data_IF_042289365775
#
_entry.id   IF_042289365775
#
_cell.length_a   1.000
_cell.length_b   1.000
_cell.length_c   1.000
_cell.angle_alpha   90.00
_cell.angle_beta   90.00
_cell.angle_gamma   90.00
#
_symmetry.space_group_name_H-M   'P 1'
#
loop_
_entity.id
_entity.type
_entity.pdbx_description
1 polymer ?
#
# COMPACT_ATOMS: atom_id res chain seq x y z
N UNK A 1 56.71 5.79 -2.93
CA UNK A 1 56.33 6.05 -2.49
C UNK A 1 54.85 4.99 -2.47
N UNK A 2 54.52 4.32 -1.28
CA UNK A 2 53.66 3.17 -0.95
C UNK A 2 52.34 3.57 -0.95
N UNK A 3 51.62 3.97 -1.79
CA UNK A 3 49.96 4.16 -1.15
C UNK A 3 49.33 2.87 -1.05
N UNK A 4 49.22 3.04 0.77
CA UNK A 4 48.24 1.85 1.18
C UNK A 4 46.98 2.45 1.12
N UNK A 5 46.36 1.19 0.29
CA UNK A 5 44.86 1.17 -0.04
C UNK A 5 44.43 0.84 1.29
N UNK A 6 43.61 1.62 2.35
CA UNK A 6 43.35 1.62 3.57
C UNK A 6 41.65 0.46 2.99
N UNK A 7 41.60 -0.60 3.17
CA UNK A 7 40.12 -1.54 2.62
C UNK A 7 39.59 -0.96 4.09
N UNK A 8 38.33 -0.35 3.22
CA UNK A 8 37.41 -0.32 4.39
C UNK A 8 36.77 -1.23 4.71
N UNK A 9 36.85 -1.49 6.16
CA UNK A 9 36.17 -3.04 6.53
C UNK A 9 34.96 -2.49 6.96
N UNK A 10 33.94 -3.07 6.51
CA UNK A 10 32.38 -2.66 6.33
C UNK A 10 32.23 -3.40 7.86
N UNK A 11 32.30 -2.24 8.87
CA UNK A 11 32.08 -2.52 10.11
C UNK A 11 30.51 -2.49 10.75
N UNK A 12 29.44 -2.99 10.06
CA UNK A 12 28.25 -2.77 10.43
C UNK A 12 28.42 -4.53 11.42
N UNK A 13 28.19 -3.84 12.57
CA UNK A 13 27.87 -5.04 13.73
C UNK A 13 26.36 -5.88 12.82
N UNK A 14 26.75 -7.36 13.20
CA UNK A 14 25.61 -8.08 12.66
C UNK A 14 24.21 -7.96 13.99
N UNK A 15 23.63 -7.71 12.93
CA UNK A 15 21.90 -7.61 12.95
C UNK A 15 21.66 -8.66 14.03
N UNK A 16 21.03 -8.16 15.14
CA UNK A 16 21.16 -9.29 16.52
C UNK A 16 19.77 -10.33 16.39
N UNK A 17 19.50 -11.16 17.06
CA UNK A 17 18.56 -12.00 16.92
C UNK A 17 17.29 -11.49 16.89
N UNK A 18 17.12 -10.40 18.14
CA UNK A 18 15.71 -10.18 18.53
C UNK A 18 15.04 -9.07 17.47
N UNK A 19 15.88 -8.57 16.91
CA UNK A 19 15.50 -7.66 15.48
C UNK A 19 15.66 -8.24 14.19
N UNK A 20 16.08 -9.45 13.93
CA UNK A 20 15.62 -10.43 13.23
C UNK A 20 14.69 -10.81 13.35
N UNK A 21 13.88 -11.12 14.42
CA UNK A 21 12.53 -11.67 14.99
C UNK A 21 11.88 -10.50 14.46
N UNK A 22 11.68 -9.32 14.81
CA UNK A 22 10.82 -8.18 14.75
C UNK A 22 10.83 -7.77 12.69
N UNK A 23 11.66 -8.08 12.70
CA UNK A 23 11.83 -7.97 10.90
C UNK A 23 10.37 -9.17 10.50
N UNK A 24 10.89 -10.72 10.89
CA UNK A 24 10.20 -11.64 10.48
C UNK A 24 8.43 -11.14 11.05
N UNK A 25 8.53 -10.86 12.39
CA UNK A 25 6.98 -10.26 12.27
C UNK A 25 6.22 -9.32 11.48
N UNK A 26 7.09 -8.90 11.52
CA UNK A 26 6.57 -7.59 10.47
C UNK A 26 6.11 -7.93 9.39
N UNK A 27 6.92 -8.39 8.73
CA UNK A 27 6.85 -9.33 7.26
C UNK A 27 5.55 -10.05 7.35
N UNK A 28 4.97 -10.93 8.88
CA UNK A 28 4.10 -11.73 8.89
C UNK A 28 2.87 -10.47 8.85
N UNK A 29 3.32 -9.75 9.46
CA UNK A 29 2.00 -8.66 9.01
C UNK A 29 1.14 -8.24 8.44
N UNK A 30 2.44 -7.41 7.43
CA UNK A 30 2.10 -7.79 5.97
C UNK A 30 1.88 -8.55 4.57
N UNK A 31 2.52 -9.46 5.14
CA UNK A 31 1.77 -10.82 4.31
C UNK A 31 0.65 -11.08 4.84
N UNK A 32 0.16 -11.42 6.15
CA UNK A 32 -1.14 -11.53 5.89
C UNK A 32 -2.38 -10.58 6.08
N UNK A 33 -2.26 -9.06 5.94
CA UNK A 33 -2.70 -8.06 5.42
C UNK A 33 -3.39 -8.04 3.93
N UNK A 34 -2.13 -7.87 3.04
CA UNK A 34 -2.30 -8.82 1.61
C UNK A 34 -3.17 -9.80 1.29
N UNK A 35 -3.33 -10.89 2.53
CA UNK A 35 -3.87 -12.52 1.70
C UNK A 35 -5.27 -12.30 2.25
N UNK A 36 -5.70 -11.48 3.40
CA UNK A 36 -6.81 -11.39 4.04
C UNK A 36 -7.72 -10.39 2.94
N UNK A 37 -7.32 -9.03 2.03
CA UNK A 37 -7.47 -8.30 0.84
C UNK A 37 -7.74 -9.36 -0.15
N UNK A 38 -6.93 -10.19 -0.21
CA UNK A 38 -6.68 -11.05 -1.87
C UNK A 38 -8.01 -11.56 -1.77
N UNK A 39 -8.20 -12.56 -0.84
CA UNK A 39 -9.37 -13.41 -0.15
C UNK A 39 -10.82 -13.11 -0.37
N UNK A 40 -10.53 -11.67 0.30
CA UNK A 40 -11.92 -10.69 -0.04
C UNK A 40 -12.18 -10.59 -1.34
N UNK A 41 -11.22 -9.92 -1.88
CA UNK A 41 -11.27 -9.16 -4.01
C UNK A 41 -12.12 -10.84 -4.46
N UNK A 42 -11.14 -11.82 -4.14
CA UNK A 42 -11.50 -12.56 -5.01
C UNK A 42 -12.92 -13.59 -5.18
N UNK A 43 -13.97 -13.04 -3.60
CA UNK A 43 -14.89 -13.83 -3.50
C UNK A 43 -16.00 -12.62 -3.69
N UNK A 44 -15.90 -11.43 -3.78
CA UNK A 44 -16.77 -9.89 -4.47
C UNK A 44 -17.47 -10.95 -5.52
N UNK A 45 -17.68 -11.31 -6.02
CA UNK A 45 -18.19 -11.89 -7.78
C UNK A 45 -19.63 -12.53 -6.94
N UNK A 46 -18.72 -13.87 -6.19
CA UNK A 46 -19.73 -14.89 -5.20
C UNK A 46 -20.57 -14.10 -4.18
N UNK A 47 -20.21 -12.74 -3.55
CA UNK A 47 -20.79 -12.18 -2.54
C UNK A 47 -22.07 -11.74 -3.16
N UNK A 48 -21.84 -10.77 -4.80
CA UNK A 48 -22.52 -9.95 -5.05
C UNK A 48 -23.76 -10.72 -5.87
N UNK A 49 -23.37 -12.02 -6.33
CA UNK A 49 -24.55 -13.15 -6.49
C UNK A 49 -25.66 -13.37 -5.82
N UNK A 50 -25.15 -13.63 -4.37
CA UNK A 50 -25.55 -14.56 -2.98
C UNK A 50 -26.96 -13.19 -2.41
N UNK A 51 -25.91 -12.10 -2.62
CA UNK A 51 -26.63 -10.85 -1.84
C UNK A 51 -27.99 -9.87 -3.15
N UNK A 52 -27.92 -10.70 -4.20
CA UNK A 52 -28.09 -10.17 -5.50
C UNK A 52 -28.49 -8.60 -5.42
N UNK A 53 -27.17 -7.88 -5.64
CA UNK A 53 -27.14 -6.19 -5.62
C UNK A 53 -26.57 -5.85 -7.32
N UNK A 54 -26.93 -5.06 -7.50
CA UNK A 54 -26.32 -4.47 -8.56
C UNK A 54 -24.73 -4.12 -8.87
N UNK A 55 -24.29 -4.51 -9.58
CA UNK A 55 -22.74 -3.49 -9.85
C UNK A 55 -22.44 -2.41 -9.08
N UNK A 56 -23.60 -0.76 -9.57
CA UNK A 56 -23.73 0.01 -9.42
C UNK A 56 -23.61 -0.30 -7.93
N UNK A 57 -24.36 -0.62 -7.68
CA UNK A 57 -24.65 -0.69 -5.63
C UNK A 57 -23.70 -1.36 -4.74
N UNK A 58 -22.99 -2.01 -5.62
CA UNK A 58 -21.69 -3.03 -4.92
C UNK A 58 -20.44 -1.53 -4.96
N UNK A 59 -20.35 -1.00 -6.06
CA UNK A 59 -19.69 -0.01 -6.51
C UNK A 59 -20.10 1.02 -5.54
N UNK A 60 -20.81 1.37 -4.76
CA UNK A 60 -21.17 2.53 -3.89
C UNK A 60 -20.73 1.79 -2.23
N UNK A 61 -21.27 0.42 -2.15
CA UNK A 61 -20.93 -0.39 -0.83
C UNK A 61 -19.15 -0.04 -0.53
N UNK A 62 -18.52 -0.28 -2.02
CA UNK A 62 -16.87 -0.42 -2.29
C UNK A 62 -16.40 1.32 -1.12
N UNK A 63 -17.62 2.16 -1.87
CA UNK A 63 -17.11 3.27 -1.06
C UNK A 63 -17.01 3.56 0.63
N UNK A 64 -17.70 2.94 1.25
CA UNK A 64 -17.95 2.36 2.80
C UNK A 64 -16.90 1.70 2.88
N UNK A 65 -15.92 0.82 2.30
CA UNK A 65 -15.02 0.36 2.58
C UNK A 65 -14.08 1.20 2.66
N UNK A 66 -14.07 2.21 1.11
CA UNK A 66 -13.04 3.21 1.41
C UNK A 66 -13.01 4.40 2.66
N UNK A 67 -14.19 4.69 2.97
CA UNK A 67 -14.62 5.58 4.05
C UNK A 67 -14.04 5.04 5.22
N UNK A 68 -14.29 3.85 5.66
CA UNK A 68 -13.76 2.39 6.57
C UNK A 68 -11.96 3.18 6.81
N UNK A 69 -11.42 2.89 6.07
CA UNK A 69 -10.11 2.65 5.72
C UNK A 69 -9.80 3.96 6.63
N UNK A 70 -10.13 5.11 5.81
CA UNK A 70 -9.72 6.74 6.08
C UNK A 70 -9.81 6.71 7.46
N UNK A 71 -11.05 6.78 7.90
CA UNK A 71 -11.54 6.58 9.09
C UNK A 71 -10.20 5.74 10.20
N UNK A 72 -10.06 4.01 9.83
CA UNK A 72 -9.43 3.84 10.73
C UNK A 72 -7.48 4.39 10.68
N UNK A 73 -7.54 4.76 9.71
CA UNK A 73 -6.22 5.21 10.04
C UNK A 73 -6.01 6.24 10.49
N UNK A 74 -7.07 7.90 10.21
CA UNK A 74 -6.99 8.81 11.24
C UNK A 74 -7.07 8.41 12.99
N UNK A 75 -7.59 7.58 13.06
CA UNK A 75 -8.08 6.97 14.26
C UNK A 75 -6.71 6.18 14.94
N UNK A 76 -6.14 5.09 13.86
CA UNK A 76 -5.27 4.42 14.62
C UNK A 76 -3.77 5.16 14.89
N UNK A 77 -3.39 6.24 13.77
CA UNK A 77 -2.33 7.26 14.09
C UNK A 77 -2.00 7.85 15.51
N UNK A 78 -2.85 8.58 16.31
CA UNK A 78 -2.63 9.38 17.29
C UNK A 78 -2.62 8.46 18.65
N UNK A 79 -3.52 7.09 18.23
CA UNK A 79 -3.52 5.71 19.05
C UNK A 79 -2.29 4.90 19.41
N UNK A 80 -1.23 4.97 17.98
CA UNK A 80 -0.53 4.21 18.04
C UNK A 80 1.03 5.00 18.78
N UNK A 81 0.44 6.21 18.47
CA UNK A 81 1.61 7.34 19.55
C UNK A 81 1.45 7.31 20.91
N UNK A 82 0.24 7.47 21.30
CA UNK A 82 -0.05 6.98 22.86
C UNK A 82 -0.24 5.61 23.11
N UNK A 83 -0.04 4.57 22.48
CA UNK A 83 -0.25 2.89 23.22
C UNK A 83 0.57 2.36 22.69
N UNK A 84 0.93 2.82 21.57
CA UNK A 84 2.95 2.12 20.97
C UNK A 84 2.02 1.47 19.46
N UNK A 85 2.60 1.44 18.65
CA UNK A 85 2.52 0.66 17.73
C UNK A 85 2.19 -1.11 17.08
N UNK A 86 3.01 -1.41 18.60
CA UNK A 86 2.88 -2.97 18.34
C UNK A 86 1.52 -3.45 19.02
N UNK A 87 1.26 -2.77 19.82
CA UNK A 87 -0.60 -3.16 20.44
C UNK A 87 -1.34 -2.41 19.48
N UNK A 88 -1.31 -1.57 18.75
CA UNK A 88 -2.34 -1.18 17.47
C UNK A 88 -2.22 -2.45 16.38
N UNK A 89 -1.00 -2.53 16.05
CA UNK A 89 -0.91 -4.23 15.04
C UNK A 89 -1.49 -4.90 15.79
N UNK A 90 -1.78 -5.18 16.85
CA UNK A 90 -2.25 -6.35 17.38
C UNK A 90 -3.52 -6.15 17.56
N UNK A 91 -4.02 -5.09 17.79
CA UNK A 91 -5.40 -5.11 17.70
C UNK A 91 -6.34 -5.16 16.90
N UNK A 92 -6.05 -4.19 15.59
CA UNK A 92 -6.12 -4.14 14.30
C UNK A 92 -6.02 -4.97 13.52
N UNK A 93 -4.93 -5.82 13.89
CA UNK A 93 -4.67 -7.19 12.71
C UNK A 93 -5.98 -8.38 13.33
N UNK A 94 -6.24 -8.23 14.81
CA UNK A 94 -6.88 -9.14 15.09
C UNK A 94 -8.70 -9.07 14.33
N UNK A 95 -9.02 -7.23 14.51
CA UNK A 95 -10.00 -7.28 14.35
C UNK A 95 -10.20 -7.25 12.73
N UNK A 96 -9.19 -7.34 12.11
CA UNK A 96 -9.45 -7.39 10.72
C UNK A 96 -9.68 -8.62 10.67
N UNK A 97 -9.18 -9.84 10.96
CA UNK A 97 -8.87 -11.27 10.82
C UNK A 97 -10.70 -11.32 11.05
N UNK A 98 -11.25 -11.04 11.98
CA UNK A 98 -12.35 -11.01 12.52
C UNK A 98 -13.71 -10.46 11.31
N UNK A 99 -13.02 -8.92 11.10
CA UNK A 99 -13.74 -8.56 9.98
C UNK A 99 -14.00 -9.13 8.60
N UNK A 100 -13.09 -9.66 8.21
CA UNK A 100 -12.61 -10.59 6.64
C UNK A 100 -13.97 -11.44 6.78
N UNK A 101 -14.75 -12.66 7.97
CA UNK A 101 -16.16 -13.28 7.96
C UNK A 101 -17.28 -12.02 7.13
N UNK A 102 -17.09 -10.64 7.76
CA UNK A 102 -18.22 -9.94 7.62
C UNK A 102 -18.84 -10.35 6.50
N UNK A 103 -18.29 -9.78 5.14
CA UNK A 103 -18.81 -9.81 4.10
C UNK A 103 -19.45 -11.03 3.66
N UNK A 104 -18.69 -12.43 4.16
CA UNK A 104 -18.95 -13.67 3.65
C UNK A 104 -20.08 -14.13 4.54
N UNK A 105 -20.65 -13.56 5.71
CA UNK A 105 -21.83 -13.64 6.26
C UNK A 105 -22.93 -12.71 5.64
N UNK A 106 -22.99 -11.58 4.84
CA UNK A 106 -24.34 -10.61 4.59
C UNK A 106 -24.98 -11.37 3.49
N UNK A 107 -26.20 -11.36 3.43
CA UNK A 107 -27.20 -11.59 2.96
C UNK A 107 -28.27 -10.65 2.27
N UNK A 108 -28.18 -9.02 2.80
CA UNK A 108 -28.78 -8.25 1.94
C UNK A 108 -27.18 -7.30 1.66
N UNK A 109 -28.21 -5.84 1.21
CA UNK A 109 -27.20 -4.63 0.66
C UNK A 109 -26.33 -4.26 2.10
N UNK A 110 -27.23 -4.08 2.80
CA UNK A 110 -27.13 -2.84 4.28
C UNK A 110 -25.96 -3.76 5.34
N UNK A 111 -26.15 -5.01 5.05
CA UNK A 111 -25.26 -6.00 5.64
C UNK A 111 -23.87 -6.07 5.23
N UNK A 112 -23.94 -6.32 4.24
CA UNK A 112 -22.64 -5.64 3.09
C UNK A 112 -21.69 -4.63 3.19
N UNK A 113 -22.66 -3.85 3.00
CA UNK A 113 -22.47 -2.16 3.38
C UNK A 113 -21.46 -1.64 5.32
N UNK A 114 -22.24 -2.71 6.24
CA UNK A 114 -21.66 -2.41 7.54
C UNK A 114 -20.35 -3.29 7.88
N UNK A 115 -20.06 -4.25 6.69
CA UNK A 115 -19.28 -5.54 7.26
C UNK A 115 -18.19 -4.73 6.15
N UNK A 116 -18.52 -4.29 5.08
CA UNK A 116 -17.27 -3.73 4.13
C UNK A 116 -16.73 -2.21 4.99
N UNK A 117 -17.40 -1.63 5.56
CA UNK A 117 -17.25 0.03 6.33
C UNK A 117 -16.36 -0.80 7.83
N UNK A 118 -16.37 -1.80 8.51
CA UNK A 118 -15.97 -2.07 9.58
C UNK A 118 -14.69 -3.01 8.97
N UNK A 119 -14.35 -3.74 8.00
CA UNK A 119 -13.10 -4.63 7.38
C UNK A 119 -12.33 -3.23 7.00
N UNK A 120 -13.00 -2.41 6.10
CA UNK A 120 -11.97 -1.10 5.69
C UNK A 120 -11.55 -0.35 6.65
N UNK A 121 -12.16 -0.01 7.87
CA UNK A 121 -12.15 0.72 9.12
C UNK A 121 -10.61 -0.47 9.85
N UNK A 122 -10.51 -1.66 10.07
CA UNK A 122 -9.82 -2.49 10.48
C UNK A 122 -8.38 -2.91 9.81
N UNK A 123 -8.25 -2.45 8.47
CA UNK A 123 -7.55 -2.72 7.29
C UNK A 123 -6.63 -1.25 7.47
N UNK A 124 -8.00 -0.32 7.78
CA UNK A 124 -6.45 1.21 7.06
C UNK A 124 -6.11 1.22 8.97
N UNK A 125 -6.46 0.84 10.18
CA UNK A 125 -5.86 0.94 11.09
C UNK A 125 -4.90 -0.12 11.35
N UNK A 126 -4.87 -1.26 11.20
CA UNK A 126 -3.61 -1.92 10.53
C UNK A 126 -2.59 -1.48 9.51
N UNK A 127 -3.06 -0.72 8.30
CA UNK A 127 -2.23 -0.46 7.58
C UNK A 127 -1.49 0.40 8.01
N UNK A 128 -1.92 1.56 9.15
CA UNK A 128 -0.99 2.38 9.64
C UNK A 128 -0.25 1.83 10.48
N UNK A 129 -0.47 1.74 11.56
CA UNK A 129 -0.05 0.92 12.79
C UNK A 129 1.29 -0.13 12.19
N UNK A 130 0.91 -1.09 11.49
CA UNK A 130 2.29 -2.14 10.43
C UNK A 130 3.42 -0.87 9.94
N UNK A 131 2.56 -0.01 9.20
CA UNK A 131 3.54 1.19 8.91
C UNK A 131 4.72 1.29 9.76
N UNK A 132 3.80 1.91 10.35
CA UNK A 132 4.62 2.73 11.77
C UNK A 132 5.74 1.60 12.58
N UNK A 133 5.08 0.26 12.45
CA UNK A 133 6.55 -0.52 13.18
C UNK A 133 7.28 -0.84 12.42
N UNK A 134 6.92 -0.83 11.23
CA UNK A 134 8.42 -0.70 9.90
C UNK A 134 9.08 0.21 9.91
N UNK A 135 8.51 1.03 10.21
CA UNK A 135 9.43 1.99 10.42
C UNK A 135 10.37 1.97 11.54
N UNK A 136 9.77 1.55 13.01
CA UNK A 136 11.15 1.65 13.92
C UNK A 136 11.52 0.28 13.72
N UNK A 137 11.33 -0.79 12.89
CA UNK A 137 12.32 -1.91 12.98
C UNK A 137 13.37 -1.15 11.56
N UNK A 138 13.10 -0.34 10.52
CA UNK A 138 14.03 -0.18 9.75
C UNK A 138 14.79 1.14 10.46
N UNK A 139 15.13 1.71 11.22
CA UNK A 139 15.30 2.51 11.88
C UNK A 139 16.56 1.79 13.01
N UNK A 140 16.20 1.02 13.51
CA UNK A 140 16.73 -0.21 14.19
C UNK A 140 18.06 -0.93 12.89
N UNK A 141 17.84 -0.96 12.06
CA UNK A 141 18.16 -1.80 11.14
C UNK A 141 19.25 -1.14 10.02
N UNK A 142 19.16 -0.33 10.41
CA UNK A 142 20.06 0.96 10.04
C UNK A 142 20.56 0.92 8.46
N UNK A 143 19.38 0.52 7.64
CA UNK A 143 19.22 0.14 6.11
C UNK A 143 17.96 0.16 5.97
N UNK A 144 17.71 0.49 4.62
CA UNK A 144 16.35 0.39 3.67
C UNK A 144 15.88 -0.72 3.99
N UNK A 145 14.14 -0.93 4.73
CA UNK A 145 13.98 -2.51 4.32
C UNK A 145 12.58 -2.38 4.08
N UNK A 146 11.78 -0.75 3.72
CA UNK A 146 10.60 -0.98 3.78
C UNK A 146 9.87 -1.26 2.52
N UNK A 147 10.34 -1.09 1.20
CA UNK A 147 10.01 -1.71 0.43
C UNK A 147 9.69 -3.31 0.12
N UNK A 148 10.59 -3.96 1.04
CA UNK A 148 10.62 -5.43 0.87
C UNK A 148 9.30 -5.69 1.95
N UNK A 149 9.06 -4.77 2.87
CA UNK A 149 7.76 -5.10 3.59
C UNK A 149 6.49 -5.24 2.68
N UNK A 150 6.50 -4.02 2.06
CA UNK A 150 5.32 -3.73 0.59
C UNK A 150 5.43 -4.69 0.01
N UNK A 151 6.48 -5.73 -0.23
CA UNK A 151 6.90 -6.64 -1.52
C UNK A 151 5.84 -8.03 -0.80
N UNK A 152 6.10 -8.19 0.96
CA UNK A 152 5.60 -9.49 1.10
C UNK A 152 3.79 -9.31 1.39
N UNK A 153 3.31 -7.78 1.07
CA UNK A 153 2.03 -7.53 1.69
C UNK A 153 1.70 -7.52 -0.28
N UNK A 154 2.12 -7.68 -1.35
CA UNK A 154 2.02 -8.25 -2.73
C UNK A 154 1.52 -9.66 -2.63
N UNK A 155 2.79 -10.53 -2.12
CA UNK A 155 3.17 -11.72 -2.15
C UNK A 155 1.32 -12.59 -1.56
N UNK A 156 1.39 -11.89 -0.76
CA UNK A 156 0.51 -12.15 0.19
C UNK A 156 -0.79 -11.90 -0.33
N UNK A 157 -1.02 -11.06 -0.85
CA UNK A 157 -2.27 -10.46 -1.99
C UNK A 157 -2.19 -11.76 -3.31
N UNK A 158 -1.80 -12.19 -3.65
CA UNK A 158 -1.25 -13.17 -4.31
C UNK A 158 -1.81 -14.47 -4.19
N UNK A 159 -1.05 -14.93 -2.86
CA UNK A 159 -1.50 -15.57 -2.22
C UNK A 159 -2.84 -16.19 -1.64
N UNK A 160 -3.34 -15.16 -1.25
CA UNK A 160 -4.80 -14.92 -0.88
C UNK A 160 -5.70 -14.94 -1.98
N UNK A 161 -5.60 -14.21 -3.19
CA UNK A 161 -6.36 -14.32 -4.61
C UNK A 161 -6.15 -15.70 -5.09
N UNK A 162 -5.24 -16.46 -5.17
CA UNK A 162 -4.92 -17.85 -5.64
C UNK A 162 -5.67 -19.20 -4.50
N UNK A 163 -5.51 -19.06 -3.39
CA UNK A 163 -6.41 -19.71 -2.62
C UNK A 163 -7.89 -19.39 -2.35
N UNK A 164 -8.34 -18.41 -2.74
CA UNK A 164 -9.71 -17.98 -2.94
C UNK A 164 -10.19 -18.12 -4.21
N UNK A 165 -9.34 -18.40 -4.71
CA UNK A 165 -9.80 -18.79 -6.42
C UNK A 165 -9.62 -20.59 -6.19
N UNK A 166 -9.32 -21.29 -5.51
CA UNK A 166 -9.38 -22.43 -5.08
C UNK A 166 -10.86 -23.08 -4.63
N UNK A 167 -10.79 -22.07 -3.85
CA UNK A 167 -11.94 -22.69 -2.74
C UNK A 167 -13.51 -22.21 -3.41
N UNK A 168 -13.68 -21.37 -4.02
CA UNK A 168 -14.30 -20.85 -5.28
C UNK A 168 -14.36 -21.96 -6.15
N UNK A 169 -13.07 -22.61 -6.77
CA UNK A 169 -12.96 -23.71 -7.99
C UNK A 169 -13.67 -25.16 -7.13
N UNK A 170 -13.45 -25.51 -6.05
CA UNK A 170 -14.04 -26.55 -4.97
C UNK A 170 -15.34 -26.52 -4.22
N UNK A 171 -15.94 -25.42 -4.58
CA UNK A 171 -17.41 -25.11 -4.85
C UNK A 171 -17.82 -24.73 -3.03
N UNK A 172 -16.68 -23.74 -2.20
CA UNK A 172 -16.68 -23.21 -0.72
C UNK A 172 -18.00 -22.88 -0.73
N UNK A 173 -18.19 -22.26 0.29
CA UNK A 173 -19.15 -21.11 0.30
C UNK A 173 -18.53 -20.21 0.76
N UNK A 174 -17.94 -18.83 0.48
CA UNK A 174 -17.61 -17.75 0.93
C UNK A 174 -17.22 -17.43 2.02
N UNK A 175 -18.40 -17.75 3.10
CA UNK A 175 -18.32 -17.58 4.29
C UNK A 175 -17.41 -18.64 4.82
N UNK A 176 -17.10 -19.57 4.18
CA UNK A 176 -16.45 -20.73 4.75
C UNK A 176 -14.75 -20.52 4.63
N UNK A 177 -14.97 -20.21 3.59
CA UNK A 177 -13.54 -19.56 2.45
C UNK A 177 -12.59 -18.32 3.34
N UNK A 178 -13.65 -17.59 3.83
CA UNK A 178 -13.37 -16.22 4.41
C UNK A 178 -13.03 -16.45 6.01
N UNK A 179 -13.82 -17.29 6.44
CA UNK A 179 -13.79 -17.87 8.13
C UNK A 179 -12.65 -18.70 8.61
N UNK A 180 -11.37 -19.64 7.09
CA UNK A 180 -10.67 -19.74 7.67
C UNK A 180 -9.59 -19.08 6.86
N UNK A 181 -10.00 -18.07 5.96
CA UNK A 181 -8.57 -16.74 5.95
C UNK A 181 -8.42 -15.64 7.11
N UNK A 182 -10.09 -15.86 8.07
CA UNK A 182 -10.08 -14.97 8.83
C UNK A 182 -9.36 -15.79 10.61
N UNK A 183 -9.08 -17.09 10.20
CA UNK A 183 -8.59 -18.08 10.88
C UNK A 183 -6.71 -18.09 11.16
N UNK A 184 -6.69 -18.16 10.22
CA UNK A 184 -5.23 -17.83 9.59
C UNK A 184 -4.46 -16.45 9.95
N UNK A 185 -5.41 -15.32 9.41
CA UNK A 185 -5.30 -14.05 10.21
C UNK A 185 -4.93 -13.76 11.74
N UNK A 186 -5.95 -14.22 12.66
CA UNK A 186 -6.02 -14.91 13.69
C UNK A 186 -4.56 -15.37 14.40
N UNK A 187 -4.08 -16.50 13.85
CA UNK A 187 -3.22 -17.40 14.36
C UNK A 187 -1.78 -16.47 14.04
N UNK A 188 -1.63 -16.02 12.36
CA UNK A 188 -0.27 -15.27 11.75
C UNK A 188 -0.21 -13.91 12.87
N UNK A 189 -1.61 -13.15 13.55
CA UNK A 189 -1.08 -11.82 14.13
C UNK A 189 -0.82 -12.44 15.53
N UNK A 190 -1.52 -13.38 16.53
CA UNK A 190 -0.63 -13.76 17.35
C UNK A 190 0.14 -14.84 17.39
N UNK A 191 0.86 -15.77 16.63
CA UNK A 191 2.21 -15.93 16.36
C UNK A 191 3.14 -14.74 16.13
N UNK A 192 2.92 -13.62 15.26
CA UNK A 192 3.69 -12.53 15.06
C UNK A 192 3.78 -11.58 16.16
N UNK A 193 2.73 -11.38 16.89
CA UNK A 193 2.92 -10.73 18.05
C UNK A 193 3.94 -10.58 19.22
N UNK A 194 4.78 -11.99 19.01
CA UNK A 194 6.00 -12.25 19.97
C UNK A 194 7.47 -11.55 19.21
N UNK A 195 6.76 -11.42 18.24
CA UNK A 195 8.22 -10.40 17.77
C UNK A 195 8.39 -9.37 16.70
N UNK A 196 7.19 -9.20 17.03
CA UNK A 196 6.83 -7.25 17.10
C UNK A 196 7.77 -7.12 18.19
N UNK A 197 8.55 -5.01 17.28
CA UNK A 197 9.30 -4.47 18.32
C UNK A 197 8.55 -4.31 19.80
N UNK A 198 8.88 -4.22 20.61
CA UNK A 198 8.26 -3.61 22.11
C UNK A 198 8.12 -2.21 22.05
N UNK A 199 6.16 -1.42 22.35
CA UNK A 199 6.52 -0.59 22.65
C UNK A 199 7.72 0.30 23.34
N UNK A 200 7.81 1.68 22.79
CA UNK A 200 9.39 2.57 23.96
C UNK A 200 8.14 2.70 24.92
N UNK A 201 9.06 2.76 26.18
CA UNK A 201 8.46 3.50 26.98
C UNK A 201 8.87 5.24 26.69
N UNK A 202 7.60 5.97 26.59
CA UNK A 202 7.74 7.35 26.30
C UNK A 202 8.95 8.17 27.38
N UNK A 203 9.60 8.05 27.42
CA UNK A 203 10.34 9.07 28.36
C UNK A 203 9.46 10.37 28.97
N UNK A 204 9.39 10.40 30.30
CA UNK A 204 8.79 11.38 31.16
C UNK A 204 9.45 13.15 30.40
N UNK A 205 10.73 13.17 29.71
CA UNK A 205 11.15 14.27 28.84
C UNK A 205 10.47 14.24 27.22
N UNK A 206 9.58 13.45 26.92
CA UNK A 206 8.65 13.43 26.21
C UNK A 206 7.94 13.96 25.84
N UNK A 207 7.55 14.05 27.27
CA UNK A 207 6.35 14.93 27.49
C UNK A 207 6.76 16.28 28.46
N UNK A 208 7.78 16.82 27.32
CA UNK A 208 7.40 18.39 27.61
C UNK A 208 6.29 19.18 27.04
N UNK A 209 5.75 19.74 27.12
CA UNK A 209 3.88 20.44 26.91
C UNK A 209 4.07 19.93 25.48
N UNK A 210 3.67 19.00 24.78
CA UNK A 210 3.05 19.35 23.56
C UNK A 210 2.66 21.13 23.22
N UNK A 211 3.59 21.51 23.39
CA UNK A 211 3.08 23.42 23.04
C UNK A 211 2.42 23.07 22.03
N UNK A 212 1.06 23.17 22.45
CA UNK A 212 -0.53 23.09 21.82
C UNK A 212 0.33 23.33 20.01
N UNK A 213 0.92 22.59 19.09
CA UNK A 213 1.16 22.36 17.75
C UNK A 213 -0.37 21.76 17.46
N UNK A 214 -1.04 22.29 17.96
CA UNK A 214 -2.95 22.52 17.70
C UNK A 214 -2.59 23.10 15.92
N UNK A 215 -3.16 22.40 15.15
CA UNK A 215 -3.22 22.67 13.88
C UNK A 215 -2.73 23.08 12.88
N UNK A 216 -1.43 23.60 13.17
CA UNK A 216 -1.08 23.94 11.45
C UNK A 216 0.08 22.35 11.08
N UNK A 217 -0.28 21.80 9.71
CA UNK A 217 0.08 20.44 9.40
C UNK A 217 1.51 21.71 9.18
N UNK A 218 2.61 20.93 8.90
CA UNK A 218 3.84 20.86 8.58
C UNK A 218 4.00 20.75 7.04
N UNK A 219 4.50 22.13 6.61
CA UNK A 219 4.83 22.05 5.22
C UNK A 219 5.43 20.82 4.54
N UNK A 220 6.18 20.00 5.01
CA UNK A 220 6.44 18.88 5.17
C UNK A 220 5.71 17.85 5.07
N UNK A 221 4.97 17.88 5.67
CA UNK A 221 3.83 16.56 6.01
C UNK A 221 3.05 16.94 4.97
N UNK A 222 3.18 18.31 4.40
CA UNK A 222 1.83 18.75 2.83
C UNK A 222 2.53 18.17 1.72
N UNK A 223 4.00 18.18 1.92
CA UNK A 223 4.30 17.62 1.17
C UNK A 223 4.66 16.28 0.46
N UNK A 224 5.01 15.48 1.99
CA UNK A 224 4.87 14.00 1.52
C UNK A 224 3.40 13.35 1.16
N UNK A 225 2.38 14.27 1.90
CA UNK A 225 1.18 13.85 1.62
C UNK A 225 0.68 14.12 0.06
N UNK A 226 0.79 15.34 -0.48
CA UNK A 226 0.56 15.84 -1.45
C UNK A 226 1.50 14.45 -3.09
N UNK A 227 2.85 14.42 -2.17
CA UNK A 227 3.48 13.44 -3.48
C UNK A 227 2.73 12.31 -3.05
N UNK A 228 2.15 11.68 -1.83
CA UNK A 228 1.29 10.18 -1.52
C UNK A 228 -0.17 10.32 -2.43
N UNK A 229 -0.55 11.51 -2.13
CA UNK A 229 -1.78 11.42 -2.84
C UNK A 229 -1.65 11.44 -4.91
N UNK A 230 -1.14 12.19 -5.60
CA UNK A 230 -0.11 11.70 -6.97
C UNK A 230 -0.12 10.58 -7.35
N UNK A 231 0.87 10.10 -6.52
CA UNK A 231 1.37 8.88 -6.63
C UNK A 231 0.47 7.49 -6.92
N UNK A 232 -0.52 7.94 -5.08
CA UNK A 232 -1.29 6.71 -5.16
C UNK A 232 -2.73 6.82 -6.28
N UNK A 233 -3.14 7.91 -6.52
CA UNK A 233 -4.10 8.21 -8.07
C UNK A 233 -3.51 7.32 -8.79
N UNK A 234 -2.54 7.33 -9.52
CA UNK A 234 -1.84 6.95 -10.47
C UNK A 234 -1.64 5.72 -10.41
N UNK A 235 -1.47 4.58 -9.22
CA UNK A 235 -1.68 3.41 -8.83
C UNK A 235 -2.83 3.30 -9.00
N UNK A 236 -3.82 3.54 -8.64
CA UNK A 236 -5.45 3.67 -8.03
C UNK A 236 -5.90 3.18 -9.67
N UNK A 237 -5.56 4.30 -10.88
CA UNK A 237 -5.52 4.30 -12.49
C UNK A 237 -4.83 3.19 -12.82
N UNK A 238 -4.25 2.53 -12.68
CA UNK A 238 -3.75 1.74 -13.20
C UNK A 238 -3.87 0.22 -13.11
N UNK A 239 -4.27 0.25 -11.67
CA UNK A 239 -5.28 -0.80 -11.46
C UNK A 239 -6.96 -0.89 -11.77
N UNK A 240 -7.16 0.21 -12.15
CA UNK A 240 -9.19 -0.29 -12.65
C UNK A 240 -8.77 0.19 -14.06
N UNK A 241 -7.91 0.92 -14.89
CA UNK A 241 -7.80 1.49 -16.06
C UNK A 241 -7.11 0.60 -17.27
N UNK A 242 -5.62 -0.05 -16.54
CA UNK A 242 -5.36 -0.28 -17.67
C UNK A 242 -5.55 -1.33 -18.60
N UNK A 243 -6.44 -2.78 -18.45
CA UNK A 243 -6.79 -3.67 -18.98
C UNK A 243 -7.85 -2.49 -19.92
N UNK A 244 -9.06 -2.15 -19.87
CA UNK A 244 -9.39 -1.21 -20.73
C UNK A 244 -9.13 -0.60 -21.27
N UNK A 245 -7.84 0.20 -20.78
CA UNK A 245 -7.06 1.11 -21.93
C UNK A 245 -6.34 0.14 -23.28
N UNK A 246 -6.19 -0.59 -22.63
CA UNK A 246 -5.11 -1.63 -23.85
C UNK A 246 -6.60 -2.06 -24.61
N UNK A 247 -7.52 -2.69 -24.34
CA UNK A 247 -8.58 -2.95 -24.93
C UNK A 247 -9.28 -1.70 -26.08
N UNK A 248 -9.61 -0.63 -25.36
CA UNK A 248 -10.07 0.35 -26.19
C UNK A 248 -9.23 1.12 -27.33
N UNK A 249 -8.14 1.01 -26.78
CA UNK A 249 -7.48 1.75 -27.69
C UNK A 249 -6.51 0.99 -28.79
N UNK A 250 -6.70 -0.53 -28.81
CA UNK A 250 -5.91 -1.22 -29.21
C UNK A 250 -6.86 -2.43 -30.35
N UNK A 251 -8.05 -2.53 -29.92
CA UNK A 251 -8.64 -3.18 -30.36
C UNK A 251 -9.12 -4.65 -29.68
N UNK A 252 -8.47 -4.95 -28.54
CA UNK A 252 -7.99 -6.60 -28.27
C UNK A 252 -8.45 -7.09 -27.54
N UNK A 253 -8.29 -8.35 -27.79
CA UNK A 253 -9.56 -9.16 -26.72
C UNK A 253 -9.10 -8.79 -25.04
N UNK A 254 -10.30 -9.37 -24.53
CA UNK A 254 -10.29 -9.39 -23.00
C UNK A 254 -8.59 -10.01 -22.02
N UNK A 255 -8.39 -11.17 -22.83
CA UNK A 255 -7.54 -12.06 -22.45
C UNK A 255 -6.04 -11.14 -22.83
N UNK A 256 -6.23 -11.07 -23.51
CA UNK A 256 -4.82 -9.95 -24.38
C UNK A 256 -4.32 -8.45 -23.17
N UNK A 257 -5.77 -7.75 -23.16
CA UNK A 257 -5.74 -6.67 -22.58
C UNK A 257 -5.70 -7.26 -21.31
N UNK A 258 -5.95 -7.89 -20.54
CA UNK A 258 -5.13 -7.99 -19.32
C UNK A 258 -3.87 -8.32 -18.86
N UNK A 259 -3.37 -8.65 -19.75
CA UNK A 259 -1.46 -8.29 -19.48
C UNK A 259 -1.18 -7.11 -19.44
N UNK A 260 -1.83 -5.90 -19.56
CA UNK A 260 -1.51 -4.95 -19.19
C UNK A 260 -1.64 -4.77 -17.44
N UNK A 261 -2.53 -5.22 -17.22
CA UNK A 261 -2.56 -5.15 -15.56
C UNK A 261 -1.59 -5.55 -15.09
N UNK A 262 -1.14 -7.10 -15.38
CA UNK A 262 -0.50 -8.46 -15.31
C UNK A 262 0.80 -7.95 -14.95
N UNK A 263 1.32 -7.22 -16.48
CA UNK A 263 2.69 -6.87 -16.50
C UNK A 263 2.94 -5.02 -15.35
N UNK A 264 2.08 -4.40 -15.24
CA UNK A 264 2.04 -3.31 -13.78
C UNK A 264 2.50 -3.90 -12.58
N UNK A 265 1.55 -4.76 -12.42
CA UNK A 265 1.23 -5.48 -11.07
C UNK A 265 2.80 -6.67 -10.65
N UNK A 266 3.32 -7.52 -11.76
CA UNK A 266 4.57 -8.08 -11.38
C UNK A 266 5.62 -7.13 -11.60
N UNK A 267 6.08 -6.28 -12.44
CA UNK A 267 7.07 -5.12 -12.42
C UNK A 267 6.68 -4.56 -11.35
N UNK A 268 5.70 -4.09 -10.48
CA UNK A 268 6.06 -3.13 -9.62
C UNK A 268 6.10 -4.46 -8.15
N UNK A 269 5.65 -5.51 -8.11
CA UNK A 269 6.29 -6.70 -7.09
C UNK A 269 8.14 -6.46 -7.36
N UNK A 270 8.12 -7.01 -8.47
CA UNK A 270 9.96 -6.97 -8.87
C UNK A 270 10.34 -5.76 -8.37
N UNK A 271 9.91 -4.74 -8.50
CA UNK A 271 10.73 -3.15 -8.24
C UNK A 271 11.04 -3.00 -6.57
N UNK A 272 9.62 -3.68 -6.07
CA UNK A 272 9.51 -3.23 -4.68
C UNK A 272 10.69 -4.38 -3.79
N UNK A 273 11.24 -5.50 -4.11
CA UNK A 273 12.01 -6.19 -3.49
C UNK A 273 13.59 -5.58 -4.10
N UNK A 274 13.69 -4.93 -5.57
CA UNK A 274 14.68 -4.32 -5.57
C UNK A 274 15.43 -2.86 -5.13
N UNK A 275 13.69 -1.94 -4.87
CA UNK A 275 14.02 -0.73 -4.27
C UNK A 275 14.78 0.12 -2.94
N UNK A 276 15.14 -1.18 -2.10
CA UNK A 276 15.54 -1.00 -0.77
C UNK A 276 16.96 -0.56 -0.74
N UNK A 277 17.88 -1.68 -1.88
CA UNK A 277 19.15 -1.46 -2.78
C UNK A 277 19.48 -0.54 -2.85
N UNK A 278 18.70 -0.16 -4.18
CA UNK A 278 18.57 0.93 -5.04
C UNK A 278 18.53 2.06 -3.84
N UNK A 279 17.93 2.22 -2.59
CA UNK A 279 17.18 3.32 -1.79
C UNK A 279 18.84 3.08 -0.78
N UNK A 280 19.44 2.54 -0.15
CA UNK A 280 21.02 2.27 0.02
C UNK A 280 21.61 2.48 -0.72
N UNK A 281 21.92 2.93 -1.46
CA UNK A 281 22.94 2.63 -2.60
C UNK A 281 22.98 4.52 -2.78
N UNK A 282 21.73 4.79 -3.32
CA UNK A 282 21.93 6.36 -3.80
C UNK A 282 20.89 6.83 -3.62
N UNK A 283 20.09 6.41 -1.99
CA UNK A 283 19.34 7.82 -1.57
C UNK A 283 17.90 7.58 -1.88
N UNK A 284 16.68 8.01 -0.94
CA UNK A 284 15.42 7.74 -1.17
C UNK A 284 15.12 8.78 -2.13
N UNK A 285 15.52 9.73 -2.48
CA UNK A 285 15.91 10.94 -3.51
C UNK A 285 15.51 10.59 -4.78
N UNK A 286 16.78 9.99 -4.91
CA UNK A 286 16.80 9.35 -6.08
C UNK A 286 15.82 8.26 -6.77
N UNK A 287 15.62 7.39 -5.51
CA UNK A 287 14.65 5.76 -5.84
C UNK A 287 13.31 6.76 -6.01
N UNK A 288 12.47 7.79 -5.48
CA UNK A 288 11.32 8.87 -6.01
C UNK A 288 11.79 9.16 -7.39
N UNK A 289 12.42 10.11 -7.25
CA UNK A 289 12.55 10.89 -8.67
C UNK A 289 13.17 9.88 -9.88
N UNK A 290 13.95 9.42 -10.07
CA UNK A 290 14.19 7.87 -11.36
C UNK A 290 13.28 6.88 -11.36
N UNK A 291 12.69 6.71 -9.80
CA UNK A 291 11.06 5.55 -10.38
C UNK A 291 9.89 6.64 -10.76
N UNK A 292 10.11 7.28 -10.64
CA UNK A 292 8.47 8.59 -10.98
C UNK A 292 9.03 8.92 -12.90
N UNK A 293 10.26 8.98 -13.23
CA UNK A 293 10.56 9.55 -14.33
C UNK A 293 10.84 7.61 -15.56
N UNK A 294 10.91 6.88 -14.89
CA UNK A 294 10.72 5.53 -15.60
C UNK A 294 9.26 5.43 -15.28
N UNK A 295 8.57 5.90 -14.17
CA UNK A 295 6.80 5.45 -14.51
C UNK A 295 6.42 6.66 -15.85
N UNK A 296 6.76 7.68 -15.40
CA UNK A 296 6.56 9.27 -16.59
C UNK A 296 6.90 8.22 -18.49
N UNK A 297 7.83 7.65 -18.75
CA UNK A 297 8.48 7.28 -19.70
C UNK A 297 7.60 6.06 -20.33
N UNK A 298 7.43 5.03 -18.88
CA UNK A 298 6.34 3.96 -19.18
C UNK A 298 4.45 4.47 -19.94
N UNK A 299 4.40 5.68 -18.83
CA UNK A 299 3.21 6.13 -19.22
C UNK A 299 2.84 7.28 -20.63
N UNK A 300 4.38 7.46 -20.86
CA UNK A 300 4.34 7.90 -22.11
C UNK A 300 4.07 7.23 -23.27
N UNK A 301 4.67 5.95 -23.06
CA UNK A 301 4.66 5.30 -24.07
C UNK A 301 3.21 4.46 -24.30
N UNK A 302 2.30 4.10 -22.80
CA UNK A 302 0.69 3.98 -22.99
C UNK A 302 0.07 5.20 -24.12
N UNK A 303 0.22 6.42 -23.82
CA UNK A 303 -0.38 7.08 -24.21
C UNK A 303 -0.02 7.30 -25.64
N UNK A 304 1.31 7.06 -26.17
CA UNK A 304 1.12 7.54 -27.80
C UNK A 304 1.69 6.51 -29.08
N UNK A 305 1.57 4.89 -28.09
CA UNK A 305 1.92 3.65 -29.20
C UNK A 305 0.38 3.46 -29.49
N UNK A 306 0.51 2.87 -30.33
CA UNK A 306 -0.03 1.82 -31.19
C UNK A 306 -0.10 0.95 -31.34
N UNK A 307 1.37 0.04 -30.44
CA UNK A 307 1.48 -1.17 -31.10
C UNK A 307 1.54 -1.85 -29.41
N UNK A 308 0.94 -2.93 -29.41
CA UNK A 308 0.71 -4.04 -28.30
C UNK A 308 1.74 -3.94 -27.50
N UNK A 309 2.70 -5.11 -27.74
CA UNK A 309 4.24 -5.03 -26.94
C UNK A 309 4.58 -3.67 -26.55
N UNK A 310 4.50 -2.61 -26.99
CA UNK A 310 5.30 -1.51 -26.27
C UNK A 310 4.30 -0.54 -25.39
N UNK A 311 2.91 -0.96 -25.76
CA UNK A 311 2.19 -0.66 -24.29
C UNK A 311 2.24 -1.43 -23.43
N UNK A 312 2.11 -2.78 -23.37
CA UNK A 312 2.42 -3.81 -22.18
C UNK A 312 3.82 -3.28 -21.70
N UNK A 313 5.17 -2.80 -22.36
CA UNK A 313 6.05 -2.53 -21.84
C UNK A 313 6.08 -1.28 -21.05
N UNK A 314 5.18 -0.19 -21.69
CA UNK A 314 4.77 1.08 -20.89
C UNK A 314 4.33 0.62 -19.40
N UNK A 315 3.03 0.20 -19.53
CA UNK A 315 2.55 -0.35 -18.28
C UNK A 315 3.39 -1.05 -17.09
N UNK A 316 4.35 -2.01 -17.95
CA UNK A 316 5.61 -2.68 -17.13
C UNK A 316 6.30 -1.41 -16.54
N UNK A 317 7.01 -0.62 -17.18
CA UNK A 317 7.98 0.53 -16.49
C UNK A 317 7.28 1.32 -16.09
N UNK A 318 5.86 1.64 -15.71
CA UNK A 318 5.15 2.52 -14.69
C UNK A 318 4.95 1.65 -13.35
N UNK A 319 4.62 0.13 -13.30
CA UNK A 319 4.78 -0.44 -12.37
C UNK A 319 6.12 -0.11 -11.37
N UNK A 320 7.08 -0.63 -12.59
CA UNK A 320 8.48 -0.36 -11.55
C UNK A 320 8.67 0.52 -11.71
N UNK A 321 8.11 1.80 -12.14
CA UNK A 321 9.04 3.32 -11.68
C UNK A 321 8.08 3.68 -10.23
N UNK A 322 7.11 2.99 -10.08
CA UNK A 322 6.55 3.68 -8.50
C UNK A 322 6.52 2.50 -7.40
N UNK A 323 6.97 1.12 -8.12
CA UNK A 323 7.15 0.34 -6.47
C UNK A 323 8.16 0.78 -5.33
N UNK A 324 8.67 1.67 -5.51
CA UNK A 324 9.48 2.00 -4.35
C UNK A 324 9.30 3.27 -3.66
N UNK A 325 8.52 3.58 -4.54
CA UNK A 325 8.04 5.35 -4.45
C UNK A 325 7.48 5.56 -2.81
N UNK A 326 6.21 4.97 -2.69
CA UNK A 326 5.21 4.77 -1.62
C UNK A 326 6.06 4.49 -0.36
N UNK A 327 6.89 3.55 0.12
CA UNK A 327 7.63 3.38 0.88
C UNK A 327 8.31 4.16 1.15
N UNK A 328 9.52 4.83 0.54
CA UNK A 328 9.91 5.75 0.64
C UNK A 328 9.74 7.09 1.24
N UNK A 329 8.31 7.12 1.17
CA UNK A 329 7.57 8.20 1.29
C UNK A 329 7.21 8.22 2.91
N UNK A 330 6.15 6.66 3.09
CA UNK A 330 6.12 6.16 4.56
C UNK A 330 6.97 6.19 5.14
N UNK A 331 8.26 5.75 4.52
CA UNK A 331 9.43 6.03 5.90
C UNK A 331 10.10 7.64 6.13
N UNK A 332 9.62 8.42 5.15
CA UNK A 332 9.94 9.56 5.15
C UNK A 332 9.07 10.30 6.89
N UNK A 333 7.65 9.81 6.26
CA UNK A 333 6.50 10.12 7.27
C UNK A 333 6.74 9.83 8.51
N UNK A 334 7.08 8.37 8.83
CA UNK A 334 7.21 8.29 9.87
C UNK A 334 8.94 8.71 10.69
N UNK A 335 9.64 8.92 9.86
CA UNK A 335 10.98 9.50 10.70
C UNK A 335 10.50 11.56 11.07
N UNK A 336 9.60 12.17 10.68
CA UNK A 336 8.81 13.23 11.15
C UNK A 336 9.10 13.32 12.25
N UNK A 337 9.29 13.96 13.02
CA UNK A 337 9.45 14.33 14.41
C UNK A 337 9.22 13.36 15.76
N UNK A 338 10.08 13.30 16.81
CA UNK A 338 9.94 12.43 17.76
C UNK A 338 8.34 12.55 18.59
N UNK A 339 7.49 11.65 18.69
CA UNK A 339 6.20 11.55 19.40
C UNK A 339 4.93 12.13 18.56
N UNK A 340 4.96 12.10 16.87
CA UNK A 340 3.88 12.27 16.51
C UNK A 340 4.06 11.87 15.22
N UNK A 341 5.23 10.44 15.16
CA UNK A 341 5.53 9.71 14.06
C UNK A 341 3.89 9.15 13.69
N UNK A 342 3.18 8.17 13.94
CA UNK A 342 2.17 7.55 13.67
C UNK A 342 0.93 8.52 13.47
N UNK A 343 1.01 9.55 14.00
CA UNK A 343 -0.14 10.77 13.63
C UNK A 343 0.61 11.46 12.25
N UNK A 344 1.56 11.94 11.71
CA UNK A 344 2.10 12.25 10.34
C UNK A 344 2.15 10.83 9.85
N UNK A 345 2.51 9.92 10.01
CA UNK A 345 2.24 8.67 9.21
C UNK A 345 0.52 8.35 8.41
N UNK A 346 -0.63 8.32 9.68
CA UNK A 346 -1.81 8.60 9.39
C UNK A 346 -2.03 9.42 8.62
N UNK A 347 -1.91 10.74 8.39
CA UNK A 347 -1.97 11.76 7.41
C UNK A 347 -1.60 11.87 5.98
N UNK A 348 -0.56 11.54 5.78
CA UNK A 348 0.08 11.17 4.50
C UNK A 348 -0.40 9.83 4.01
N UNK A 349 -0.62 8.47 4.72
CA UNK A 349 -1.40 7.71 4.30
C UNK A 349 -2.73 7.73 3.78
N UNK A 350 -3.39 8.87 4.67
CA UNK A 350 -4.95 8.76 4.49
C UNK A 350 -4.96 9.51 3.32
N UNK A 351 -3.93 10.98 3.06
CA UNK A 351 -3.73 11.41 1.87
C UNK A 351 -3.59 10.64 0.46
N UNK A 352 -2.79 9.96 0.87
CA UNK A 352 -2.47 9.18 -0.43
C UNK A 352 -3.38 7.98 -0.49
N UNK A 353 -4.44 7.72 0.16
CA UNK A 353 -5.55 6.55 0.07
C UNK A 353 -7.10 7.65 -0.58
N UNK A 354 -6.69 8.84 -0.28
CA UNK A 354 -7.78 9.55 -1.21
C UNK A 354 -7.24 9.55 -2.59
N UNK A 355 -6.21 9.89 -2.59
CA UNK A 355 -5.38 9.99 -4.05
C UNK A 355 -5.92 8.85 -4.73
N UNK A 356 -5.47 7.22 -4.01
CA UNK A 356 -5.87 6.07 -4.75
C UNK A 356 -7.21 5.79 -5.04
N UNK A 357 -8.20 6.77 -4.37
CA UNK A 357 -9.65 6.23 -4.59
C UNK A 357 -10.32 7.66 -5.72
N UNK A 358 -9.68 8.51 -5.85
CA UNK A 358 -10.10 9.48 -6.42
C UNK A 358 -9.66 9.64 -8.28
N UNK A 359 -8.47 8.63 -7.98
CA UNK A 359 -7.62 8.20 -9.57
C UNK A 359 -9.16 8.04 -11.04
N UNK A 360 -9.35 6.61 -10.26
CA UNK A 360 -10.61 5.95 -11.20
C UNK A 360 -11.11 6.92 -11.72
N UNK A 361 -11.97 7.83 -10.35
CA UNK A 361 -13.26 8.59 -10.59
C UNK A 361 -13.11 9.56 -11.56
N UNK A 362 -11.67 10.34 -11.38
CA UNK A 362 -11.20 11.21 -12.05
C UNK A 362 -11.03 10.84 -13.73
N UNK A 363 -10.23 9.82 -13.86
CA UNK A 363 -10.51 9.06 -15.20
C UNK A 363 -12.14 8.81 -15.81
N UNK A 364 -12.73 8.40 -15.12
CA UNK A 364 -14.02 8.31 -15.49
C UNK A 364 -14.64 9.15 -15.96
N UNK A 365 -14.27 10.34 -14.94
CA UNK A 365 -15.12 11.71 -15.52
C UNK A 365 -14.48 12.08 -16.68
N UNK A 366 -12.99 11.99 -16.96
CA UNK A 366 -12.15 12.70 -17.94
C UNK A 366 -12.89 12.11 -19.40
N UNK A 367 -13.36 10.67 -19.19
CA UNK A 367 -13.27 10.12 -20.48
C UNK A 367 -14.82 10.40 -20.88
N UNK A 368 -15.85 11.01 -20.54
CA UNK A 368 -17.16 11.61 -21.41
C UNK A 368 -16.64 12.85 -22.38
N UNK A 369 -15.08 13.07 -22.15
CA UNK A 369 -15.29 14.50 -23.05
C UNK A 369 -13.75 13.78 -23.68
N UNK A 370 -13.04 12.99 -23.28
CA UNK A 370 -11.77 12.55 -24.30
C UNK A 370 -11.64 10.99 -24.41
N UNK A 371 -10.80 10.71 -25.29
CA UNK A 371 -10.37 8.87 -25.28
C UNK A 371 -9.98 8.80 -23.80
N UNK A 372 -9.73 7.52 -23.31
CA UNK A 372 -9.16 7.14 -22.27
C UNK A 372 -8.04 7.11 -22.33
N UNK A 373 -7.45 6.60 -23.65
CA UNK A 373 -5.84 6.85 -23.78
C UNK A 373 -5.43 8.32 -23.95
N UNK A 374 -6.11 9.21 -23.91
CA UNK A 374 -5.80 10.43 -23.86
C UNK A 374 -5.97 11.01 -22.33
N UNK A 375 -6.69 10.10 -21.58
CA UNK A 375 -6.93 10.72 -20.16
C UNK A 375 -5.65 9.96 -19.27
N UNK A 376 -5.10 9.02 -19.82
CA UNK A 376 -3.30 8.91 -18.97
C UNK A 376 -2.60 9.59 -18.73
N UNK A 377 -2.87 11.13 -19.36
CA UNK A 377 -2.44 12.06 -19.48
C UNK A 377 -2.70 12.19 -17.94
N UNK A 378 -3.42 12.51 -17.03
CA UNK A 378 -3.29 12.86 -16.05
C UNK A 378 -2.25 12.09 -15.28
N UNK A 379 -2.43 10.17 -14.67
CA UNK A 379 -1.12 9.62 -13.62
C UNK A 379 -0.03 10.39 -14.86
N UNK A 380 0.43 10.70 -16.04
CA UNK A 380 1.89 10.79 -16.61
C UNK A 380 2.21 12.32 -15.92
N UNK A 381 1.25 13.29 -15.70
CA UNK A 381 1.60 14.45 -15.34
C UNK A 381 1.83 14.32 -13.43
N UNK A 382 0.99 13.32 -12.87
CA UNK A 382 1.11 13.52 -11.37
C UNK A 382 2.30 12.85 -11.29
N UNK A 383 2.45 11.86 -11.93
CA UNK A 383 4.47 11.16 -11.91
C UNK A 383 5.39 12.31 -12.00
N UNK A 384 5.47 13.29 -12.84
CA UNK A 384 6.15 14.40 -13.42
C UNK A 384 6.50 14.93 -12.11
N UNK A 385 4.91 15.50 -11.48
CA UNK A 385 5.08 16.44 -10.67
C UNK A 385 5.53 15.91 -9.38
N UNK A 386 5.67 14.60 -9.30
CA UNK A 386 5.91 13.92 -8.15
C UNK A 386 7.88 14.05 -7.85
N UNK A 387 8.12 13.69 -9.36
CA UNK A 387 9.56 14.01 -9.44
C UNK A 387 10.06 15.40 -9.42
N UNK A 388 9.44 16.43 -9.63
CA UNK A 388 10.29 17.26 -9.01
C UNK A 388 10.02 18.18 -7.66
N UNK A 389 9.11 17.35 -6.70
CA UNK A 389 8.74 17.45 -5.30
C UNK A 389 9.75 16.24 -4.67
N UNK A 390 10.09 15.22 -5.06
CA UNK A 390 10.96 13.97 -5.03
C UNK A 390 12.21 14.58 -3.33
N UNK A 391 12.61 15.60 -3.74
CA UNK A 391 13.46 16.28 -2.53
C UNK A 391 12.95 16.17 -1.47
N UNK A 392 11.32 16.11 -1.05
CA UNK A 392 10.37 16.17 0.43
C UNK A 392 10.95 15.31 1.13
N UNK A 393 11.34 13.38 0.73
CA UNK A 393 11.62 12.38 1.24
C UNK A 393 13.36 12.33 1.87
N UNK A 394 13.54 13.34 1.64
CA UNK A 394 15.43 13.79 2.44
C UNK A 394 15.23 13.02 3.13
N UNK A 395 16.25 12.20 3.78
CA UNK A 395 16.77 12.02 5.47
C UNK A 395 17.24 13.81 6.44
N UNK A 396 16.76 13.93 6.76
CA UNK A 396 17.02 15.05 8.12
C UNK A 396 17.74 14.64 8.96
#
# INVERSE_FOLDING_TARGET
VSTSRASAVDTRAPVDEPLRRARAGTFGIFGINGFLLGMWVVHIPAIEDRTGISHSTLGSLLLLLAVGAIGGMQVSGPLADRFGSRRMVIIAGLVLSAATVGPGLASAAWQLGLALLVFGFANGALDVSMNSQAVEVEQRYGRPIMSAFHALFSVGGVAGSLLGAATLAAGWAPVTALLVAGGVGVVTVAAGSRWLMADRPRSRHDTAPAEKAQGRLSTRVLALGGIAFVLMLSEGVANDWSTLQVKEHLGTSDSVAALAFGAFSVMMTVGRFTADRVSGALGPVAVVRYGTLIAAVGMLLVVVSGLLPLTILGWALFGLGLSGCVPQIFTAAGNLGAGSAGTNMSRVVGLGYVGFLAGPATIGWITQVVPLTVAMVVPLTCVLVAATFAGAVRRT
#
